data_IF_135686594920
#
_entry.id   IF_135686594920
#
_cell.length_a   1.000
_cell.length_b   1.000
_cell.length_c   1.000
_cell.angle_alpha   90.00
_cell.angle_beta   90.00
_cell.angle_gamma   90.00
#
_symmetry.space_group_name_H-M   'P 1'
#
loop_
_entity.id
_entity.type
_entity.pdbx_description
1 polymer ?
#
# COMPACT_ATOMS: atom_id res chain seq x y z
N UNK A 1 -28.76 3.21 30.48
CA UNK A 1 -28.25 4.46 30.30
C UNK A 1 -26.75 4.34 29.78
N UNK A 2 -26.60 3.71 28.05
CA UNK A 2 -25.23 3.11 27.96
C UNK A 2 -24.57 4.62 27.56
N UNK A 3 -23.96 5.16 28.60
CA UNK A 3 -23.01 6.30 27.94
C UNK A 3 -21.70 5.52 27.28
N UNK A 4 -22.10 4.90 26.79
CA UNK A 4 -20.65 5.02 25.41
C UNK A 4 -19.72 6.01 25.14
N UNK A 5 -18.54 5.61 25.66
CA UNK A 5 -17.85 6.79 25.88
C UNK A 5 -17.04 7.39 24.36
N UNK A 6 -17.52 8.41 24.37
CA UNK A 6 -17.00 8.80 22.81
C UNK A 6 -15.38 8.79 22.64
N UNK A 7 -15.11 8.19 21.93
CA UNK A 7 -13.93 7.93 21.44
C UNK A 7 -13.51 9.54 20.90
N UNK A 8 -11.91 9.80 21.09
CA UNK A 8 -11.79 11.55 20.95
C UNK A 8 -11.86 11.66 19.20
N UNK A 9 -12.80 12.20 18.92
CA UNK A 9 -12.74 12.57 17.50
C UNK A 9 -11.62 13.10 17.16
N UNK A 10 -11.06 13.06 15.93
CA UNK A 10 -9.85 14.14 15.50
C UNK A 10 -10.50 15.41 15.00
N UNK A 11 -9.15 15.93 15.28
CA UNK A 11 -9.69 17.89 14.65
C UNK A 11 -9.96 17.69 13.35
N UNK A 12 -10.33 18.80 12.97
CA UNK A 12 -10.16 18.82 11.12
C UNK A 12 -8.09 19.17 11.10
N UNK A 13 -7.91 19.25 11.51
CA UNK A 13 -6.43 19.75 11.25
C UNK A 13 -5.51 18.70 11.58
N UNK A 14 -5.56 17.53 12.40
CA UNK A 14 -5.63 15.99 12.59
C UNK A 14 -5.55 15.38 11.18
N UNK A 15 -6.72 15.61 10.57
CA UNK A 15 -7.55 15.08 9.65
C UNK A 15 -6.35 15.68 8.37
N UNK A 16 -6.60 16.83 7.79
CA UNK A 16 -5.66 17.49 7.03
C UNK A 16 -4.19 16.68 7.11
N UNK A 17 -3.40 16.85 8.26
CA UNK A 17 -2.13 16.32 8.20
C UNK A 17 -2.16 15.09 7.86
N UNK A 18 -3.22 14.23 7.88
CA UNK A 18 -3.11 12.53 7.90
C UNK A 18 -3.41 12.69 6.62
N UNK A 19 -3.92 13.38 6.23
CA UNK A 19 -4.24 13.54 4.43
C UNK A 19 -2.81 13.35 3.84
N UNK A 20 -2.32 14.79 4.53
CA UNK A 20 -0.85 15.41 3.58
C UNK A 20 0.01 14.05 3.58
N UNK A 21 0.31 13.15 4.63
CA UNK A 21 0.64 12.40 5.09
C UNK A 21 0.57 10.74 4.17
N UNK A 22 -0.33 10.94 3.44
CA UNK A 22 -0.88 9.84 2.57
C UNK A 22 -0.71 10.50 1.42
N UNK A 23 -1.05 11.31 0.64
CA UNK A 23 -0.48 12.42 0.07
C UNK A 23 1.05 12.54 -0.46
N UNK A 24 1.95 12.45 0.72
CA UNK A 24 3.62 12.10 0.17
C UNK A 24 3.41 10.40 -0.18
N UNK A 25 2.95 9.66 0.41
CA UNK A 25 3.02 8.13 -0.45
C UNK A 25 2.83 8.05 -1.76
N UNK A 26 1.49 8.97 -2.44
CA UNK A 26 1.63 9.15 -3.63
C UNK A 26 2.41 9.72 -4.67
N UNK A 27 3.21 10.99 -3.86
CA UNK A 27 3.55 11.73 -4.55
C UNK A 27 5.22 11.54 -4.63
N UNK A 28 5.69 10.09 -4.25
CA UNK A 28 6.96 9.80 -3.81
C UNK A 28 7.88 10.68 -2.83
N UNK A 29 7.36 11.04 -1.67
CA UNK A 29 8.15 12.24 -0.88
C UNK A 29 8.48 11.20 -0.10
N UNK A 30 9.64 10.47 -0.32
CA UNK A 30 10.25 9.26 0.53
C UNK A 30 10.77 9.86 2.03
N UNK A 31 11.52 10.83 1.77
CA UNK A 31 12.20 11.35 2.83
C UNK A 31 11.27 11.85 4.05
N UNK A 32 9.84 12.85 3.77
CA UNK A 32 8.87 13.41 4.18
C UNK A 32 8.31 12.17 5.00
N UNK A 33 8.12 11.12 3.91
CA UNK A 33 6.66 10.32 4.79
C UNK A 33 8.03 9.45 5.82
N UNK A 34 8.96 9.08 5.70
CA UNK A 34 9.95 8.71 6.28
C UNK A 34 10.10 9.06 7.90
N UNK A 35 10.50 10.29 7.30
CA UNK A 35 10.32 11.20 8.66
C UNK A 35 8.98 11.14 9.60
N UNK A 36 7.93 11.40 8.93
CA UNK A 36 6.83 11.53 9.66
C UNK A 36 5.86 9.82 10.74
N UNK A 37 6.70 8.95 9.93
CA UNK A 37 6.58 7.68 10.27
C UNK A 37 7.50 7.48 11.56
N UNK A 38 8.95 7.26 11.41
CA UNK A 38 10.06 7.46 12.36
C UNK A 38 9.40 8.25 13.58
N UNK A 39 8.47 9.41 13.48
CA UNK A 39 7.90 10.29 14.45
C UNK A 39 6.83 9.77 15.42
N UNK A 40 5.95 8.36 14.95
CA UNK A 40 5.15 7.59 15.52
C UNK A 40 3.87 7.74 14.67
N UNK A 41 4.16 8.12 13.40
CA UNK A 41 2.98 8.07 12.71
C UNK A 41 3.03 6.67 11.97
N UNK A 42 1.64 5.79 12.21
CA UNK A 42 1.71 4.54 11.92
C UNK A 42 2.04 3.85 10.31
N UNK A 43 2.88 3.55 10.27
CA UNK A 43 3.39 2.84 9.11
C UNK A 43 2.12 2.36 7.85
N UNK A 44 1.40 1.51 8.82
CA UNK A 44 -0.23 1.14 7.77
C UNK A 44 -1.25 2.07 7.71
N UNK A 45 -1.07 3.42 7.79
CA UNK A 45 -2.17 4.53 7.90
C UNK A 45 -2.86 4.42 6.78
N UNK A 46 -4.21 4.15 7.00
CA UNK A 46 -4.85 4.37 5.68
C UNK A 46 -5.91 5.30 5.22
N UNK A 47 -6.17 5.25 4.52
CA UNK A 47 -6.79 6.62 3.35
C UNK A 47 -8.64 5.86 3.81
N UNK A 48 -9.68 6.90 3.94
CA UNK A 48 -11.39 6.38 3.74
C UNK A 48 -11.32 5.55 3.11
N UNK A 49 -10.83 4.64 2.12
CA UNK A 49 -11.11 3.98 1.25
C UNK A 49 -10.03 2.47 1.66
N UNK A 50 -9.17 2.54 2.56
CA UNK A 50 -8.37 1.42 3.35
C UNK A 50 -7.40 1.34 2.07
N UNK A 51 -6.71 2.37 1.61
CA UNK A 51 -5.62 2.49 0.69
C UNK A 51 -4.97 2.91 1.84
N UNK A 52 -3.84 2.07 1.99
CA UNK A 52 -2.65 2.32 2.71
C UNK A 52 -1.41 2.83 2.26
N UNK A 53 -0.52 2.76 2.83
CA UNK A 53 0.69 4.20 2.11
C UNK A 53 1.33 2.86 1.27
N UNK A 54 1.27 1.91 1.44
CA UNK A 54 1.97 0.81 0.67
C UNK A 54 1.25 0.73 -0.13
N UNK A 55 -0.42 0.14 -0.62
CA UNK A 55 -1.16 0.71 -1.34
C UNK A 55 -1.04 1.83 -2.56
N UNK A 56 -0.87 2.96 -1.86
CA UNK A 56 -0.98 4.09 -2.15
C UNK A 56 0.07 4.52 -3.16
N UNK A 57 1.36 4.24 -2.96
CA UNK A 57 2.96 4.12 -3.04
C UNK A 57 2.57 3.17 -4.24
N UNK A 58 2.46 1.91 -4.01
CA UNK A 58 2.32 0.96 -5.85
C UNK A 58 1.25 1.38 -6.73
N UNK A 59 0.21 2.04 -6.33
CA UNK A 59 -0.90 2.56 -7.43
C UNK A 59 -0.35 3.65 -8.10
N UNK A 60 0.49 4.22 -7.31
CA UNK A 60 0.86 5.67 -7.61
C UNK A 60 3.02 5.25 -8.74
N UNK A 61 3.23 4.00 -8.34
CA UNK A 61 4.41 3.70 -9.03
C UNK A 61 5.54 4.44 -8.20
N UNK A 62 5.43 4.42 -7.49
CA UNK A 62 6.67 4.91 -6.47
C UNK A 62 7.55 3.78 -5.47
N UNK A 63 8.83 3.75 -6.41
CA UNK A 63 9.20 2.40 -5.85
C UNK A 63 10.47 2.60 -4.33
N UNK A 64 10.92 4.11 -4.20
CA UNK A 64 11.72 4.11 -3.61
C UNK A 64 10.70 4.74 -1.97
N UNK A 65 9.41 4.96 -2.54
CA UNK A 65 8.21 4.62 -0.94
C UNK A 65 8.06 3.01 -0.95
N UNK A 66 7.78 2.15 -1.59
CA UNK A 66 7.19 0.95 -1.61
C UNK A 66 8.64 0.46 -0.69
N UNK A 67 9.75 0.65 -0.74
CA UNK A 67 10.87 0.39 -0.51
C UNK A 67 10.75 0.97 0.89
N UNK A 68 11.06 2.01 0.92
CA UNK A 68 11.13 2.53 2.77
C UNK A 68 10.03 1.61 3.70
N UNK A 69 8.89 1.92 3.05
CA UNK A 69 7.15 0.82 3.70
C UNK A 69 7.92 -0.27 4.05
N UNK A 70 8.09 -0.84 3.14
CA UNK A 70 8.58 -2.58 3.38
C UNK A 70 10.01 -2.48 4.82
N UNK A 71 11.02 -1.55 4.51
CA UNK A 71 11.77 -1.62 5.24
C UNK A 71 11.28 -1.55 6.86
N UNK A 72 10.60 -0.71 6.96
CA UNK A 72 9.61 0.13 8.39
C UNK A 72 8.53 -1.04 8.69
N UNK A 73 8.42 -2.28 8.08
CA UNK A 73 7.31 -3.30 8.51
C UNK A 73 5.84 -3.15 8.29
N UNK A 74 5.87 -2.53 7.03
CA UNK A 74 4.53 -2.14 6.95
C UNK A 74 3.57 -3.36 5.87
N UNK A 75 2.42 -3.72 6.64
CA UNK A 75 1.61 -4.99 5.89
C UNK A 75 1.15 -5.05 4.39
N UNK A 76 2.02 -6.21 4.19
CA UNK A 76 2.41 -6.70 2.69
C UNK A 76 0.47 -7.29 2.40
N UNK A 77 -0.18 -7.58 3.51
CA UNK A 77 -1.48 -8.58 2.81
C UNK A 77 -2.93 -7.70 3.63
N UNK A 78 -2.37 -6.10 3.56
CA UNK A 78 -3.83 -5.48 3.92
C UNK A 78 -4.20 -5.18 2.31
N UNK A 79 -5.65 -5.21 2.93
CA UNK A 79 -6.63 -5.27 1.20
C UNK A 79 -7.50 -3.75 1.52
N UNK A 80 -7.56 -3.38 0.44
CA UNK A 80 -8.35 -2.05 0.66
C UNK A 80 -9.86 -2.33 0.15
N UNK A 81 -10.44 -1.56 0.04
CA UNK A 81 -12.39 -1.39 0.26
C UNK A 81 -12.35 -2.36 -1.48
N UNK A 82 -11.43 -2.07 -2.04
CA UNK A 82 -11.49 -3.09 -3.80
C UNK A 82 -11.14 -4.42 -3.36
N UNK A 83 -10.60 -5.08 -2.47
CA UNK A 83 -9.86 -6.21 -1.89
C UNK A 83 -8.65 -6.09 -2.90
N UNK A 84 -7.91 -5.51 -3.21
CA UNK A 84 -6.18 -4.80 -3.58
C UNK A 84 -5.81 -5.27 -2.69
N UNK A 85 -4.44 -5.91 -2.36
CA UNK A 85 -3.13 -5.39 -2.05
C UNK A 85 -1.94 -4.82 -2.69
N UNK A 86 -1.30 -4.22 -2.13
CA UNK A 86 -0.20 -3.81 -2.40
C UNK A 86 0.62 -4.13 -4.00
N UNK A 87 0.69 -5.14 -3.66
CA UNK A 87 1.19 -6.17 -5.27
C UNK A 87 0.53 -6.27 -6.32
N UNK A 88 -1.24 -6.29 -5.89
CA UNK A 88 -2.17 -6.07 -7.05
C UNK A 88 -1.96 -4.70 -7.69
N UNK A 89 -1.95 -3.90 -6.96
CA UNK A 89 -1.79 -2.33 -7.38
C UNK A 89 -0.66 -1.96 -8.25
N UNK A 90 0.56 -2.76 -7.86
CA UNK A 90 1.95 -2.30 -8.30
C UNK A 90 1.65 -3.48 -10.10
N UNK A 91 1.03 -4.74 -9.82
CA UNK A 91 1.09 -5.17 -10.86
C UNK A 91 0.13 -4.38 -11.94
N UNK A 92 -0.59 -3.72 -11.57
CA UNK A 92 -1.99 -3.38 -12.51
C UNK A 92 -1.07 -1.88 -13.12
N UNK A 93 -0.94 -1.24 -12.11
CA UNK A 93 0.28 -0.51 -12.93
C UNK A 93 1.24 -0.64 -13.54
N UNK A 94 2.32 -1.79 -13.97
CA UNK A 94 3.13 -2.21 -14.34
C UNK A 94 4.14 -1.91 -14.37
N UNK A 95 4.24 -1.48 -13.36
CA UNK A 95 5.69 -1.56 -11.83
C UNK A 95 6.39 -2.35 -11.42
N UNK A 96 7.40 -3.20 -12.67
CA UNK A 96 8.32 -3.85 -12.32
C UNK A 96 8.99 -3.91 -11.00
N UNK A 97 9.54 -2.76 -10.80
CA UNK A 97 10.64 -2.44 -9.63
C UNK A 97 9.69 -2.95 -8.27
N UNK A 98 8.24 -2.12 -8.02
CA UNK A 98 7.73 -2.41 -6.76
C UNK A 98 7.41 -4.09 -6.77
N UNK A 99 7.06 -4.29 -7.83
CA UNK A 99 6.20 -5.93 -8.02
C UNK A 99 7.34 -6.88 -7.17
N UNK A 100 8.57 -6.68 -7.87
CA UNK A 100 10.19 -7.70 -7.47
C UNK A 100 9.99 -7.49 -6.11
N UNK A 101 10.06 -5.83 -5.45
CA UNK A 101 10.20 -5.58 -3.73
C UNK A 101 9.33 -6.49 -3.07
N UNK A 102 8.02 -6.55 -3.41
CA UNK A 102 6.75 -7.04 -2.65
C UNK A 102 7.29 -8.00 -2.44
N UNK A 103 6.99 -9.07 -3.87
CA UNK A 103 7.48 -10.21 -3.72
C UNK A 103 8.86 -11.00 -3.46
N UNK A 104 9.59 -10.27 -3.59
CA UNK A 104 10.85 -10.66 -2.40
C UNK A 104 10.67 -10.41 -0.65
N UNK A 105 9.73 -9.29 -0.29
CA UNK A 105 9.38 -8.91 0.77
C UNK A 105 8.70 -10.38 1.25
N UNK A 106 7.81 -11.09 0.48
CA UNK A 106 6.73 -11.86 0.45
C UNK A 106 5.70 -11.72 0.46
N UNK A 107 5.37 -10.64 -0.44
CA UNK A 107 3.52 -10.38 -0.63
C UNK A 107 3.02 -11.62 -1.45
N UNK A 108 1.75 -11.81 -0.78
CA UNK A 108 1.08 -13.27 -1.77
C UNK A 108 0.44 -13.18 -2.99
N UNK A 109 0.91 -13.45 -4.03
CA UNK A 109 0.10 -12.55 -5.21
C UNK A 109 -0.92 -13.42 -5.84
N UNK A 110 -1.83 -14.50 -4.34
CA UNK A 110 -3.14 -15.24 -4.66
C UNK A 110 -4.09 -13.99 -3.68
N UNK A 111 -3.62 -13.26 -2.75
CA UNK A 111 -4.31 -12.11 -1.79
C UNK A 111 -5.62 -11.35 -2.83
N UNK A 112 -6.43 -12.47 -1.98
CA UNK A 112 -7.61 -11.02 -2.07
C UNK A 112 -8.92 -11.70 -3.73
N UNK A 113 -9.45 -11.31 -3.84
CA UNK A 113 -10.67 -11.29 -4.73
C UNK A 113 -10.14 -11.03 -6.29
N UNK A 114 -9.20 -9.86 -5.90
CA UNK A 114 -8.65 -9.37 -7.28
C UNK A 114 -7.16 -9.38 -7.23
N UNK A 115 -6.12 -10.66 -7.09
CA UNK A 115 -5.09 -10.38 -6.77
C UNK A 115 -4.38 -10.52 -7.80
N UNK A 116 -2.94 -10.53 -7.74
CA UNK A 116 -1.78 -10.09 -8.97
C UNK A 116 -1.46 -11.07 -10.07
N UNK A 117 -2.13 -12.19 -9.60
CA UNK A 117 -2.47 -13.69 -11.00
C UNK A 117 -3.56 -13.19 -11.70
N UNK A 118 -4.48 -12.86 -11.24
CA UNK A 118 -6.08 -12.40 -11.76
C UNK A 118 -5.72 -10.99 -12.76
N UNK A 119 -5.44 -10.24 -12.19
CA UNK A 119 -4.90 -8.95 -12.90
C UNK A 119 -3.99 -9.48 -14.30
N UNK A 120 -2.99 -10.03 -13.91
CA UNK A 120 -2.04 -10.36 -14.90
C UNK A 120 -3.05 -11.58 -16.39
N UNK A 121 -3.79 -12.05 -15.91
CA UNK A 121 -4.91 -13.04 -16.76
C UNK A 121 -6.19 -12.09 -17.49
N UNK A 122 -6.45 -10.87 -16.82
CA UNK A 122 -7.51 -10.07 -17.23
C UNK A 122 -6.85 -9.01 -18.18
N UNK A 123 -5.60 -8.46 -18.10
CA UNK A 123 -4.63 -7.81 -18.61
C UNK A 123 -3.56 -8.37 -20.11
N UNK A 124 -3.88 -9.18 -19.66
CA UNK A 124 -2.65 -10.17 -20.75
C UNK A 124 -1.41 -9.70 -20.37
N UNK A 125 -0.79 -9.67 -19.09
CA UNK A 125 0.59 -9.15 -18.76
C UNK A 125 1.44 -10.42 -18.75
N UNK A 126 1.93 -11.42 -19.88
CA UNK A 126 2.41 -11.89 -19.46
C UNK A 126 3.91 -12.20 -18.70
N UNK A 127 4.67 -11.13 -18.97
CA UNK A 127 5.68 -10.53 -18.21
C UNK A 127 5.73 -10.70 -16.83
N UNK A 128 4.91 -9.81 -16.25
CA UNK A 128 4.27 -10.07 -14.81
C UNK A 128 4.03 -11.26 -14.61
N UNK A 129 3.06 -12.39 -15.25
CA UNK A 129 3.06 -13.22 -14.71
C UNK A 129 4.12 -14.12 -14.64
N UNK A 130 5.04 -13.94 -15.33
CA UNK A 130 6.48 -14.67 -15.45
C UNK A 130 7.37 -14.34 -13.93
N UNK A 131 7.09 -12.96 -13.67
CA UNK A 131 7.54 -12.68 -12.59
C UNK A 131 7.39 -13.01 -11.53
N UNK A 132 5.49 -13.50 -11.39
CA UNK A 132 5.04 -13.98 -9.86
C UNK A 132 5.66 -15.43 -9.89
N UNK A 133 5.21 -16.12 -11.08
CA UNK A 133 5.75 -17.53 -11.01
C UNK A 133 6.95 -17.75 -10.59
N UNK A 134 8.43 -16.86 -10.74
CA UNK A 134 9.30 -16.64 -10.20
C UNK A 134 9.30 -17.19 -8.51
N UNK A 135 8.42 -16.23 -7.36
CA UNK A 135 7.82 -16.64 -6.30
C UNK A 135 6.84 -17.89 -5.49
N UNK A 136 6.98 -18.54 -6.48
CA UNK A 136 5.22 -19.98 -6.03
C UNK A 136 6.11 -21.19 -5.77
#
# INVERSE_FOLDING_TARGET
>A
MTDTPRQPELSNEQIEFLNQVLDMARQGKVQMLSSVIDQGIPVNLTDGKGDSLLILAAYNSQPEVVKALIERGAELDQLNARGQSALTCAVFKQDEESTRMLLEAGADPKLGPQNALAVTEMFDLPQFRAIIEEYL
#
